data_IF_585318737232
#
_entry.id   IF_585318737232
#
_cell.length_a   1.000
_cell.length_b   1.000
_cell.length_c   1.000
_cell.angle_alpha   90.00
_cell.angle_beta   90.00
_cell.angle_gamma   90.00
#
_symmetry.space_group_name_H-M   'P 1'
#
loop_
_entity.id
_entity.type
_entity.pdbx_description
1 polymer ?
#
# COMPACT_ATOMS: atom_id res chain seq x y z
N UNK A 1 18.05 9.52 -14.65
CA UNK A 1 18.51 8.55 -13.75
C UNK A 1 17.33 8.72 -12.89
N UNK A 2 16.87 6.91 -12.45
CA UNK A 2 15.82 6.75 -11.30
C UNK A 2 16.76 6.87 -9.53
N UNK A 3 16.01 7.02 -9.08
CA UNK A 3 16.60 6.77 -7.74
C UNK A 3 15.39 6.14 -6.54
N UNK A 4 15.70 4.96 -6.38
CA UNK A 4 14.46 5.02 -5.07
C UNK A 4 15.52 4.52 -3.69
N UNK A 5 15.50 4.60 -2.92
CA UNK A 5 15.67 4.81 -0.87
C UNK A 5 14.67 3.75 -0.53
N UNK A 6 14.89 2.57 -0.66
CA UNK A 6 14.80 1.74 0.13
C UNK A 6 14.50 1.87 1.46
N UNK A 7 14.28 2.40 2.95
CA UNK A 7 14.58 2.08 3.86
C UNK A 7 13.78 1.11 4.79
N UNK A 8 14.30 -0.13 4.93
CA UNK A 8 14.13 -1.42 4.96
C UNK A 8 14.71 -1.52 7.09
N UNK A 9 12.83 -2.18 7.81
CA UNK A 9 12.86 -2.37 8.95
C UNK A 9 13.62 -0.97 9.97
N UNK A 10 13.14 -0.01 10.07
CA UNK A 10 13.39 1.23 11.19
C UNK A 10 13.12 1.09 12.27
N UNK A 11 11.66 -0.16 12.33
CA UNK A 11 11.13 -0.96 13.31
C UNK A 11 10.63 -2.13 12.69
N UNK A 12 10.55 -3.52 13.52
CA UNK A 12 10.16 -4.92 13.05
C UNK A 12 8.88 -4.94 12.03
N UNK A 13 8.75 -5.52 11.08
CA UNK A 13 8.26 -4.99 9.94
C UNK A 13 7.45 -3.96 9.43
N UNK A 14 8.36 -2.92 9.53
CA UNK A 14 8.65 -1.90 9.04
C UNK A 14 8.82 -1.13 7.99
N UNK A 15 8.63 -0.67 6.41
CA UNK A 15 9.66 -0.98 5.19
C UNK A 15 8.91 0.31 4.36
N UNK A 16 9.96 0.98 4.46
CA UNK A 16 9.61 2.29 3.56
C UNK A 16 10.61 2.77 2.51
N UNK A 17 9.94 3.13 1.08
CA UNK A 17 10.17 3.02 0.06
C UNK A 17 9.80 4.42 -0.76
N UNK A 18 10.92 5.23 -0.73
CA UNK A 18 10.74 6.28 -1.26
C UNK A 18 11.46 6.64 -3.00
N UNK A 19 10.70 6.42 -3.93
CA UNK A 19 10.93 6.71 -5.54
C UNK A 19 10.78 8.21 -5.15
N UNK A 20 12.14 8.45 -6.46
CA UNK A 20 11.92 10.04 -7.53
C UNK A 20 12.37 10.18 -9.24
N UNK A 21 11.91 10.09 -9.64
CA UNK A 21 12.86 9.89 -11.09
C UNK A 21 13.06 11.68 -11.72
N UNK A 22 14.49 11.47 -12.17
CA UNK A 22 15.07 12.55 -13.12
C UNK A 22 15.27 12.68 -13.93
N UNK A 23 14.59 13.80 -14.72
CA UNK A 23 14.75 15.23 -14.62
C UNK A 23 13.02 15.47 -14.26
N UNK A 24 12.45 13.83 -14.75
CA UNK A 24 10.98 14.26 -14.35
C UNK A 24 10.51 14.67 -12.28
N UNK A 25 10.78 15.76 -12.37
CA UNK A 25 10.46 15.24 -10.95
C UNK A 25 8.87 15.52 -10.70
N UNK A 26 7.89 15.16 -11.28
CA UNK A 26 6.70 14.82 -11.16
C UNK A 26 6.18 13.38 -10.91
N UNK A 27 7.21 12.58 -10.98
CA UNK A 27 6.79 11.06 -10.25
C UNK A 27 7.37 10.63 -9.09
N UNK A 28 7.59 11.91 -8.04
CA UNK A 28 7.83 11.02 -6.70
C UNK A 28 6.88 10.24 -6.14
N UNK A 29 7.31 9.18 -5.48
CA UNK A 29 6.12 8.17 -5.07
C UNK A 29 6.84 7.93 -3.76
N UNK A 30 6.40 7.52 -2.52
CA UNK A 30 6.10 7.20 -0.95
C UNK A 30 5.41 6.18 -0.62
N UNK A 31 6.42 5.55 -0.72
CA UNK A 31 5.60 4.22 0.14
C UNK A 31 6.08 4.00 1.46
N UNK A 32 4.86 3.57 2.05
CA UNK A 32 5.36 3.36 3.58
C UNK A 32 4.28 1.93 3.71
N UNK A 33 4.85 0.29 3.90
CA UNK A 33 4.64 -0.92 3.94
C UNK A 33 4.83 -1.23 5.64
N UNK A 34 3.94 -1.51 6.98
CA UNK A 34 3.79 -1.79 8.00
C UNK A 34 3.46 -3.32 7.89
N UNK A 35 4.14 -4.48 7.71
CA UNK A 35 3.67 -5.91 7.81
C UNK A 35 3.97 -6.58 9.16
N UNK A 36 3.12 -6.56 9.81
CA UNK A 36 3.12 -8.13 11.12
C UNK A 36 2.26 -8.82 10.77
N UNK A 37 2.93 -10.12 11.20
CA UNK A 37 2.42 -11.56 11.59
C UNK A 37 1.35 -11.77 10.81
N UNK A 38 0.46 -10.85 11.55
CA UNK A 38 -1.36 -11.07 11.30
C UNK A 38 -1.77 -9.86 11.04
N UNK A 39 -0.98 -8.45 10.46
CA UNK A 39 -1.33 -7.31 9.70
C UNK A 39 -0.38 -6.17 8.90
N UNK A 40 -0.89 -6.38 7.79
CA UNK A 40 -0.54 -5.23 6.76
C UNK A 40 -0.55 -4.38 6.50
N UNK A 41 -0.30 -2.95 7.01
CA UNK A 41 -0.83 -1.78 6.66
C UNK A 41 0.12 -1.20 5.71
N UNK A 42 -0.08 -0.73 4.76
CA UNK A 42 0.46 -0.30 3.36
C UNK A 42 -0.19 1.21 2.86
N UNK A 43 0.63 1.96 3.17
CA UNK A 43 -0.04 4.03 2.25
C UNK A 43 0.87 4.05 1.59
N UNK A 44 0.88 4.59 0.36
CA UNK A 44 1.61 5.01 -0.55
C UNK A 44 1.07 6.47 -0.56
N UNK A 45 1.73 7.87 -1.26
CA UNK A 45 1.68 8.98 -1.78
C UNK A 45 2.23 9.15 -2.84
N UNK A 46 1.54 9.50 -4.01
CA UNK A 46 2.17 10.34 -5.32
C UNK A 46 2.60 11.71 -4.74
N UNK A 47 3.61 12.17 -5.07
CA UNK A 47 3.82 13.34 -4.95
C UNK A 47 4.39 13.58 -6.71
N UNK A 48 2.91 13.33 -7.33
CA UNK A 48 2.84 14.06 -8.87
C UNK A 48 2.08 15.41 -8.72
N UNK A 49 2.06 15.33 -10.34
CA UNK A 49 1.08 16.65 -10.37
C UNK A 49 -0.34 16.70 -9.85
N UNK A 50 -0.53 15.32 -9.62
CA UNK A 50 -1.42 14.71 -9.43
C UNK A 50 -1.95 13.83 -7.83
N UNK A 51 -1.42 14.58 -6.59
CA UNK A 51 -1.41 13.77 -5.79
C UNK A 51 -2.37 12.90 -5.19
N UNK A 52 -2.17 11.76 -5.55
CA UNK A 52 -2.71 10.21 -5.11
C UNK A 52 -2.14 9.63 -3.93
N UNK A 53 -2.86 9.70 -2.79
CA UNK A 53 -3.20 8.94 -1.57
C UNK A 53 -3.76 7.78 -1.33
N UNK A 54 -2.50 6.64 -1.47
CA UNK A 54 -3.52 5.00 -1.51
C UNK A 54 -3.56 4.56 0.18
N UNK A 55 -4.07 3.93 0.59
CA UNK A 55 -4.09 3.46 2.27
C UNK A 55 -4.74 2.50 2.13
N UNK A 56 -3.88 1.09 2.11
CA UNK A 56 -4.53 -0.58 2.55
C UNK A 56 -4.26 -0.90 3.90
N UNK A 57 -5.54 -1.68 4.23
CA UNK A 57 -4.63 -2.09 5.28
C UNK A 57 -5.65 -3.40 5.43
N UNK A 58 -5.01 -4.27 5.96
CA UNK A 58 -5.36 -6.23 5.83
C UNK A 58 -4.89 -6.47 7.28
N UNK A 59 -5.73 -7.60 7.40
CA UNK A 59 -5.74 -8.03 8.88
C UNK A 59 -6.20 -9.35 8.53
N UNK A 60 -5.19 -10.25 8.79
CA UNK A 60 -5.77 -11.55 8.63
C UNK A 60 -5.22 -12.67 9.61
N UNK A 61 -5.21 -13.60 10.16
CA UNK A 61 -4.94 -15.04 10.59
C UNK A 61 -5.09 -15.87 9.69
N UNK A 62 -4.25 -17.26 10.17
CA UNK A 62 -3.73 -18.62 9.29
C UNK A 62 -5.42 -19.05 8.67
N UNK A 63 -6.66 -18.53 8.76
CA UNK A 63 -7.67 -19.41 8.08
C UNK A 63 -8.78 -17.80 7.76
N UNK A 64 -8.41 -16.56 8.10
CA UNK A 64 -8.94 -15.46 7.27
C UNK A 64 -8.31 -14.37 7.68
N UNK A 65 -8.14 -13.49 6.11
CA UNK A 65 -7.32 -12.50 5.54
C UNK A 65 -8.51 -11.48 5.23
N UNK A 66 -9.29 -10.19 5.97
CA UNK A 66 -9.65 -9.48 5.52
C UNK A 66 -9.09 -7.92 5.59
N UNK A 67 -9.12 -7.57 4.17
CA UNK A 67 -8.48 -5.75 3.59
C UNK A 67 -9.16 -5.27 3.27
N UNK A 68 -8.64 -3.85 3.35
CA UNK A 68 -9.29 -3.22 2.62
C UNK A 68 -8.51 -1.81 1.78
N UNK A 69 -8.84 -1.47 0.28
CA UNK A 69 -7.98 -0.53 0.17
C UNK A 69 -9.09 0.85 -0.37
N UNK A 70 -8.15 2.16 -0.48
CA UNK A 70 -8.62 2.95 -0.26
C UNK A 70 -7.99 4.22 -1.11
N UNK A 71 -8.11 4.56 -2.33
CA UNK A 71 -7.37 5.66 -3.11
C UNK A 71 -8.14 7.21 -3.12
N UNK A 72 -7.36 7.99 -3.11
CA UNK A 72 -7.70 9.59 -2.83
C UNK A 72 -6.95 10.06 -3.44
N UNK A 73 -7.68 11.04 -4.71
CA UNK A 73 -6.82 11.62 -5.40
C UNK A 73 -6.91 13.07 -4.73
N UNK A 74 -5.81 13.79 -4.19
CA UNK A 74 -5.72 14.84 -3.74
C UNK A 74 -6.36 16.44 -4.78
N UNK A 75 -6.00 16.35 -6.05
CA UNK A 75 -6.45 16.84 -6.79
C UNK A 75 -7.87 17.38 -7.51
N UNK A 76 -8.11 16.53 -7.64
CA UNK A 76 -10.01 16.48 -7.82
C UNK A 76 -10.47 16.50 -6.20
N UNK A 77 -10.17 16.01 -4.86
CA UNK A 77 -10.92 15.67 -4.40
C UNK A 77 -11.67 14.32 -3.98
N UNK A 78 -11.40 13.49 -5.23
CA UNK A 78 -12.15 12.28 -5.18
C UNK A 78 -11.58 11.52 -4.94
N UNK A 79 -12.79 10.09 -4.38
CA UNK A 79 -12.06 8.65 -4.03
C UNK A 79 -12.12 8.29 -5.33
N UNK A 80 -10.73 7.69 -5.63
CA UNK A 80 -10.66 6.91 -6.88
C UNK A 80 -10.79 5.56 -7.13
N UNK A 81 -10.38 5.06 -5.56
CA UNK A 81 -10.47 3.73 -5.62
C UNK A 81 -11.09 3.11 -3.72
N UNK A 82 -12.25 2.32 -3.70
CA UNK A 82 -12.68 1.72 -2.51
C UNK A 82 -12.37 0.14 -3.42
N UNK A 83 -11.86 -0.45 -3.03
CA UNK A 83 -11.47 -2.13 -2.67
C UNK A 83 -11.78 -2.56 -1.29
N UNK A 84 -12.35 -3.92 -1.28
CA UNK A 84 -12.87 -4.77 0.35
C UNK A 84 -12.32 -6.03 -0.27
N UNK A 85 -11.42 -6.31 0.22
CA UNK A 85 -11.32 -8.08 -0.07
C UNK A 85 -11.20 -8.84 1.43
N UNK A 86 -11.95 -10.16 0.68
CA UNK A 86 -11.71 -10.84 2.23
C UNK A 86 -11.22 -12.57 1.60
N UNK A 87 -10.59 -12.76 2.04
CA UNK A 87 -9.80 -13.92 1.57
C UNK A 87 -9.95 -14.84 2.69
N UNK A 88 -10.24 -16.35 2.45
CA UNK A 88 -10.62 -17.21 3.81
C UNK A 88 -9.22 -18.35 3.09
N UNK A 89 -8.10 -18.64 3.79
CA UNK A 89 -7.46 -19.68 4.14
C UNK A 89 -7.43 -20.99 4.37
N UNK A 90 -7.77 -22.13 3.78
CA UNK A 90 -7.42 -23.75 4.61
C UNK A 90 -6.00 -24.02 4.23
N UNK A 91 -5.93 -25.14 4.29
CA UNK A 91 -4.40 -26.14 4.11
C UNK A 91 -4.71 -26.44 2.69
N UNK A 92 -6.19 -26.73 2.55
CA UNK A 92 -6.47 -27.75 1.37
C UNK A 92 -6.88 -26.49 0.16
N UNK A 93 -7.24 -25.17 0.47
CA UNK A 93 -7.88 -24.13 -0.89
C UNK A 93 -7.82 -22.62 0.02
N UNK A 94 -7.43 -21.87 -0.91
CA UNK A 94 -7.50 -20.41 -0.64
C UNK A 94 -8.88 -20.02 -1.19
N UNK A 95 -9.49 -18.86 -0.84
CA UNK A 95 -10.91 -18.90 -1.60
C UNK A 95 -10.63 -17.35 -0.93
N UNK A 96 -10.59 -16.06 -2.42
CA UNK A 96 -10.96 -14.53 -1.99
C UNK A 96 -11.74 -14.14 -2.69
N UNK A 97 -12.12 -12.76 -2.10
CA UNK A 97 -13.50 -12.54 -2.49
C UNK A 97 -12.73 -10.94 -2.77
N UNK A 98 -13.22 -9.86 -3.73
CA UNK A 98 -12.45 -8.74 -3.45
C UNK A 98 -13.93 -7.33 -4.60
#
# INVERSE_FOLDING_TARGET
LFATVTIDEPTPGLKAICSFTVPDQRSGKVELQYLHDYVGITTSIGLTATPIVEASGVIGNEAVVVGGEVAFDTASGDLRKYNAGLSYVKPDFISSLQ
#
